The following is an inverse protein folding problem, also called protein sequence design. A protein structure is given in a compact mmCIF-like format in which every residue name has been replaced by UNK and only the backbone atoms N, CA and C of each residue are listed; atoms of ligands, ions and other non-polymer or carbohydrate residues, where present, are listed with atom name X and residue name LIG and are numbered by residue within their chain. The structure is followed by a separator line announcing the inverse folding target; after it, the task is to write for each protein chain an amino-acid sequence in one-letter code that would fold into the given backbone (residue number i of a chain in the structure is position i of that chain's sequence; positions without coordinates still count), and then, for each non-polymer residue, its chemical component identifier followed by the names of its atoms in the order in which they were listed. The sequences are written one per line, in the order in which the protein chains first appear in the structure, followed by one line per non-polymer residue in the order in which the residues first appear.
data_IF_165392286125
#
_entry.id   IF_165392286125
#
_cell.length_a   1.000
_cell.length_b   1.000
_cell.length_c   1.000
_cell.angle_alpha   90.00
_cell.angle_beta   90.00
_cell.angle_gamma   90.00
#
_symmetry.space_group_name_H-M   'P 1'
#
loop_
_entity.id
_entity.type
_entity.pdbx_description
1 polymer ?
#
# COMPACT_ATOMS: atom_id res chain seq x y z
N UNK A 1 -6.81 -15.17 23.33
CA UNK A 1 -6.78 -15.44 22.16
C UNK A 1 -5.69 -15.97 21.63
N UNK A 2 -6.29 -16.75 20.60
CA UNK A 2 -4.90 -17.60 20.33
C UNK A 2 -4.48 -16.55 19.21
N UNK A 3 -2.92 -16.16 19.46
CA UNK A 3 -1.83 -15.63 18.74
C UNK A 3 -1.56 -16.69 17.17
N UNK A 4 -2.10 -16.45 15.70
CA UNK A 4 -1.89 -17.01 14.76
C UNK A 4 -0.05 -17.00 14.62
N UNK A 5 -0.06 -18.13 14.36
CA UNK A 5 1.75 -18.53 13.97
C UNK A 5 2.61 -17.73 13.41
N UNK A 6 2.63 -16.47 14.04
CA UNK A 6 4.33 -15.73 14.57
C UNK A 6 4.97 -15.78 16.11
N UNK A 7 5.77 -17.02 15.94
CA UNK A 7 6.52 -17.12 17.01
C UNK A 7 8.06 -16.29 16.60
N UNK A 8 8.27 -15.15 17.37
CA UNK A 8 9.31 -14.46 17.14
C UNK A 8 10.46 -14.77 18.52
N UNK A 9 10.40 -16.04 18.83
CA UNK A 9 11.81 -16.30 19.51
C UNK A 9 12.33 -17.25 18.81
N UNK A 10 13.80 -16.43 18.76
CA UNK A 10 14.61 -17.39 17.93
C UNK A 10 14.97 -18.83 18.02
N UNK A 11 14.81 -19.12 19.95
CA UNK A 11 15.07 -20.39 20.00
C UNK A 11 13.90 -21.99 19.94
N UNK A 12 12.46 -21.07 18.91
CA UNK A 12 11.51 -22.29 18.50
C UNK A 12 11.02 -21.60 17.36
N UNK A 13 11.51 -21.28 16.84
CA UNK A 13 10.87 -20.85 15.10
C UNK A 13 11.13 -22.13 14.20
N UNK A 14 10.57 -23.59 14.31
CA UNK A 14 9.99 -24.13 13.31
C UNK A 14 10.30 -23.56 12.01
N UNK A 15 10.80 -22.26 11.53
CA UNK A 15 10.22 -22.13 10.09
C UNK A 15 11.01 -20.65 10.31
N UNK A 16 12.03 -20.54 9.28
CA UNK A 16 12.65 -19.04 9.24
C UNK A 16 11.79 -18.12 9.27
N UNK A 17 12.11 -16.88 9.63
CA UNK A 17 10.84 -15.11 9.48
C UNK A 17 11.22 -14.96 7.74
N UNK A 18 12.45 -15.28 7.06
CA UNK A 18 12.95 -15.21 5.78
C UNK A 18 11.49 -15.70 4.60
N UNK A 19 11.80 -17.45 5.10
CA UNK A 19 10.87 -18.16 4.50
C UNK A 19 9.48 -17.39 4.44
N UNK A 20 8.89 -17.03 5.69
CA UNK A 20 7.74 -16.89 6.15
C UNK A 20 7.67 -15.46 4.67
N UNK A 21 8.60 -14.18 4.96
CA UNK A 21 8.34 -13.60 4.35
C UNK A 21 7.95 -13.77 2.69
N UNK A 22 8.87 -14.82 2.14
CA UNK A 22 8.68 -15.28 0.49
C UNK A 22 7.38 -15.72 0.61
N UNK A 23 6.78 -16.62 1.56
CA UNK A 23 5.22 -17.68 1.04
C UNK A 23 4.47 -16.25 1.44
N UNK A 24 4.07 -15.14 1.67
CA UNK A 24 3.34 -14.05 1.78
C UNK A 24 3.61 -13.26 0.70
N UNK A 25 4.89 -13.41 0.08
CA UNK A 25 5.22 -12.45 -1.22
C UNK A 25 3.95 -12.99 -1.78
N UNK A 26 4.55 -14.14 -2.02
CA UNK A 26 4.54 -15.72 -3.51
C UNK A 26 2.58 -15.08 -3.41
N UNK A 27 2.14 -15.59 -2.26
CA UNK A 27 0.73 -15.73 -1.93
C UNK A 27 -0.13 -14.56 -2.24
N UNK A 28 0.93 -13.27 -1.76
CA UNK A 28 0.24 -11.97 -2.45
C UNK A 28 -0.09 -11.64 -3.76
N UNK A 29 1.11 -11.95 -4.53
CA UNK A 29 0.86 -12.27 -5.96
C UNK A 29 0.02 -12.74 -6.34
N UNK A 30 -0.10 -14.39 -6.18
CA UNK A 30 -1.50 -14.65 -6.84
C UNK A 30 -2.72 -13.82 -6.46
N UNK A 31 -3.06 -13.67 -5.31
CA UNK A 31 -4.41 -12.82 -4.75
C UNK A 31 -4.25 -11.43 -5.64
N UNK A 32 -2.89 -10.72 -5.84
CA UNK A 32 -3.24 -9.55 -6.82
C UNK A 32 -3.59 -9.93 -8.11
N UNK A 33 -3.29 -11.22 -8.90
CA UNK A 33 -3.07 -11.29 -9.86
C UNK A 33 -5.12 -11.90 -10.11
N UNK A 34 -5.38 -12.47 -8.98
CA UNK A 34 -6.73 -13.12 -9.25
C UNK A 34 -7.66 -12.00 -9.28
N UNK A 35 -7.56 -10.86 -7.98
CA UNK A 35 -8.28 -9.66 -7.85
C UNK A 35 -8.63 -9.19 -9.12
N UNK A 36 -7.13 -8.79 -10.08
CA UNK A 36 -7.15 -7.63 -11.11
C UNK A 36 -8.10 -8.55 -12.14
N UNK A 37 -7.93 -9.62 -11.99
CA UNK A 37 -8.07 -10.48 -13.62
C UNK A 37 -10.00 -10.20 -13.43
N UNK A 38 -10.42 -10.16 -12.38
CA UNK A 38 -12.07 -10.05 -12.07
C UNK A 38 -12.90 -8.76 -11.75
N UNK A 39 -11.77 -7.60 -12.48
CA UNK A 39 -12.24 -6.09 -12.38
C UNK A 39 -13.14 -6.04 -13.70
N UNK A 40 -14.11 -5.38 -13.87
CA UNK A 40 -14.84 -5.34 -15.04
C UNK A 40 -14.45 -3.72 -15.75
N UNK A 41 -14.28 -3.73 -16.75
CA UNK A 41 -13.73 -2.89 -18.09
C UNK A 41 -13.80 -1.88 -17.94
N UNK A 42 -14.98 -1.44 -17.00
CA UNK A 42 -15.33 -0.06 -16.62
C UNK A 42 -14.41 0.17 -15.97
N UNK A 43 -13.82 -0.35 -14.82
CA UNK A 43 -13.60 -0.04 -13.84
C UNK A 43 -11.93 0.43 -14.22
N UNK A 44 -10.74 -0.36 -15.07
CA UNK A 44 -9.05 -0.05 -15.29
C UNK A 44 -8.49 1.04 -15.03
N UNK A 45 -9.52 2.56 -15.98
CA UNK A 45 -9.07 3.47 -15.36
C UNK A 45 -8.54 3.41 -13.90
N UNK A 46 -9.66 3.65 -13.36
CA UNK A 46 -10.15 3.61 -11.79
C UNK A 46 -8.86 3.26 -11.13
N UNK A 47 -9.09 1.89 -11.61
CA UNK A 47 -8.19 0.62 -10.70
C UNK A 47 -6.30 1.14 -11.10
N UNK A 48 -5.91 1.62 -12.49
CA UNK A 48 -4.79 2.37 -12.47
C UNK A 48 -4.77 3.32 -11.82
N UNK A 49 -5.26 4.44 -11.38
CA UNK A 49 -5.52 5.12 -10.34
C UNK A 49 -4.97 4.71 -8.85
N UNK A 50 -6.11 4.12 -8.66
CA UNK A 50 -6.05 3.47 -7.25
C UNK A 50 -4.70 2.64 -7.16
N UNK A 51 -4.45 2.19 -7.55
CA UNK A 51 -2.65 1.09 -7.49
C UNK A 51 -1.54 2.01 -7.07
N UNK A 52 -2.00 3.17 -7.84
CA UNK A 52 -0.84 4.16 -7.98
C UNK A 52 -1.27 4.94 -6.18
N UNK A 53 -2.32 5.18 -5.79
CA UNK A 53 -2.67 5.05 -4.16
C UNK A 53 -2.20 4.30 -3.12
N UNK A 54 -2.47 3.03 -3.64
CA UNK A 54 -1.74 2.23 -3.22
C UNK A 54 -0.58 1.91 -2.76
N UNK A 55 0.55 2.35 -3.80
CA UNK A 55 2.18 2.60 -3.68
C UNK A 55 2.47 3.65 -3.03
N UNK A 56 1.69 4.50 -2.22
CA UNK A 56 2.03 5.39 -0.96
C UNK A 56 2.43 4.39 -0.12
N UNK A 57 2.17 3.00 0.54
CA UNK A 57 2.62 2.34 1.40
C UNK A 57 4.60 2.92 1.57
N UNK A 58 5.25 3.53 0.84
CA UNK A 58 6.37 3.91 1.01
C UNK A 58 6.55 5.11 1.55
N UNK A 59 5.60 5.66 2.66
CA UNK A 59 5.44 6.65 2.93
C UNK A 59 6.05 6.16 4.52
N UNK A 60 5.44 4.42 4.61
CA UNK A 60 6.08 3.78 5.91
C UNK A 60 7.46 3.78 5.90
N UNK A 61 8.18 3.48 4.82
CA UNK A 61 9.41 3.31 4.73
C UNK A 61 9.95 4.60 4.78
N UNK A 62 9.76 6.03 4.38
CA UNK A 62 10.59 7.34 4.44
C UNK A 62 9.57 7.54 5.98
N UNK A 63 8.88 7.26 7.05
CA UNK A 63 8.74 7.60 8.20
C UNK A 63 9.84 6.93 8.93
N UNK A 64 10.54 5.97 8.68
CA UNK A 64 11.27 4.90 8.96
C UNK A 64 12.83 5.65 8.59
N UNK A 65 13.04 6.41 7.88
CA UNK A 65 14.18 7.13 7.63
C UNK A 65 13.90 8.09 7.72
N UNK A 66 12.95 9.24 8.28
CA UNK A 66 12.98 10.30 8.42
C UNK A 66 13.21 10.23 10.55
N UNK A 67 13.29 9.32 10.72
CA UNK A 67 13.24 9.11 12.10
C UNK A 67 14.57 8.29 12.74
N UNK A 68 15.30 7.98 11.75
CA UNK A 68 16.47 7.07 11.98
C UNK A 68 18.01 7.77 11.99
N UNK A 69 18.28 7.56 13.88
CA UNK A 69 19.31 8.47 13.71
C UNK A 69 20.73 7.43 13.40
N UNK A 70 20.44 6.83 12.77
CA UNK A 70 21.90 5.74 11.53
C UNK A 70 22.35 6.27 10.41
N UNK A 71 21.38 7.10 10.15
CA UNK A 71 21.61 7.74 8.76
C UNK A 71 22.27 9.25 8.65
N UNK A 72 22.38 9.80 9.48
CA UNK A 72 23.35 10.89 9.99
C UNK A 72 21.99 12.31 10.09
N UNK A 73 22.63 12.90 9.57
CA UNK A 73 21.94 14.68 8.97
C UNK A 73 21.62 14.44 7.35
N UNK A 74 22.08 13.64 6.23
CA UNK A 74 21.83 13.54 5.19
C UNK A 74 20.17 12.48 5.10
N UNK A 75 20.39 11.34 5.87
CA UNK A 75 19.54 10.37 5.91
C UNK A 75 18.31 10.62 6.44
N UNK A 76 18.14 11.80 7.71
CA UNK A 76 17.37 12.75 7.87
C UNK A 76 16.21 13.17 6.93
N UNK A 77 17.71 14.27 6.20
CA UNK A 77 16.84 14.88 5.63
C UNK A 77 16.26 14.57 4.12
N UNK A 78 16.71 13.69 3.84
CA UNK A 78 16.20 12.65 2.51
C UNK A 78 14.77 11.67 3.15
N UNK A 79 14.77 11.23 3.96
CA UNK A 79 13.84 10.39 4.73
C UNK A 79 12.91 11.83 4.74
N UNK A 80 12.72 13.23 5.19
CA UNK A 80 11.61 14.13 5.14
C UNK A 80 11.32 14.63 3.91
N UNK A 81 12.21 14.50 2.98
CA UNK A 81 12.03 14.59 1.65
C UNK A 81 10.67 13.82 0.85
N UNK A 82 11.41 12.71 1.33
CA UNK A 82 10.61 11.19 0.83
C UNK A 82 9.16 11.04 1.54
N UNK A 83 9.63 11.80 2.83
CA UNK A 83 7.91 11.65 3.44
C UNK A 83 6.90 12.88 2.72
N UNK A 84 7.70 13.80 2.37
CA UNK A 84 6.47 14.76 1.65
C UNK A 84 6.15 14.05 0.24
N UNK A 85 6.65 13.08 -0.51
CA UNK A 85 6.80 12.68 -1.82
C UNK A 85 5.61 11.98 -1.73
N UNK A 86 6.08 11.24 -0.16
CA UNK A 86 5.06 9.80 -0.59
C UNK A 86 3.38 10.30 0.16
N UNK A 87 3.55 11.58 0.73
CA UNK A 87 2.15 12.10 1.00
C UNK A 87 1.49 12.43 -0.29
N UNK A 88 2.12 13.17 -0.93
CA UNK A 88 1.96 13.60 -2.52
C UNK A 88 1.10 12.20 -3.20
N UNK A 89 2.00 11.27 -3.27
CA UNK A 89 1.54 9.94 -3.89
C UNK A 89 0.24 9.46 -3.35
N UNK A 90 -0.27 9.12 -2.12
CA UNK A 90 -1.31 9.04 -1.44
C UNK A 90 -2.21 9.80 -1.42
N UNK A 91 -1.84 11.00 -1.57
CA UNK A 91 -3.12 12.04 -1.29
C UNK A 91 -3.78 12.17 -2.37
N UNK A 92 -2.74 12.32 -3.63
CA UNK A 92 -3.23 12.85 -5.17
C UNK A 92 -3.74 11.25 -5.38
N UNK A 93 -3.06 10.36 -5.63
CA UNK A 93 -4.00 8.83 -6.08
C UNK A 93 -5.34 8.86 -5.18
N UNK A 94 -5.55 8.92 -3.71
CA UNK A 94 -6.77 8.87 -3.60
C UNK A 94 -7.72 10.18 -4.20
N UNK A 95 -7.39 11.18 -4.00
CA UNK A 95 -8.17 12.20 -5.01
C UNK A 95 -8.92 11.95 -6.08
N UNK A 96 -7.88 11.78 -7.21
CA UNK A 96 -7.61 11.46 -8.54
C UNK A 96 -8.81 9.77 -8.80
N UNK A 97 -8.67 8.96 -7.25
CA UNK A 97 -9.05 8.02 -7.54
C UNK A 97 -10.67 7.86 -7.28
N UNK A 98 -10.78 8.80 -6.28
CA UNK A 98 -12.45 8.88 -5.89
C UNK A 98 -13.44 9.81 -6.87
N UNK A 99 -12.42 11.07 -7.37
CA UNK A 99 -13.64 11.57 -8.87
C UNK A 99 -13.69 11.02 -9.98
N UNK A 100 -12.89 9.96 -10.71
CA UNK A 100 -12.73 8.78 -10.99
C UNK A 100 -14.41 8.09 -10.72
N UNK A 101 -14.31 7.18 -9.54
CA UNK A 101 -15.47 6.30 -8.88
C UNK A 101 -16.67 7.40 -8.58
N UNK A 102 -16.83 8.31 -8.42
CA UNK A 102 -18.23 9.64 -8.52
C UNK A 102 -18.43 9.59 -9.36
N UNK A 103 -18.11 9.10 -10.96
CA UNK A 103 -18.83 9.07 -12.27
C UNK A 103 -19.77 7.97 -12.54
N UNK A 104 -19.10 6.67 -11.26
CA UNK A 104 -20.27 5.61 -11.62
C UNK A 104 -21.39 5.48 -10.47
N UNK A 105 -21.20 6.77 -9.35
CA UNK A 105 -22.35 7.34 -8.65
C UNK A 105 -23.43 8.16 -9.29
N UNK A 106 -24.83 7.13 -9.19
CA UNK A 106 -25.91 7.87 -9.95
C UNK A 106 -26.10 8.66 -9.18
N UNK A 107 -26.18 10.25 -10.37
CA UNK A 107 -26.97 11.12 -9.93
C UNK A 107 -28.25 10.99 -8.55
N UNK A 108 -28.15 10.65 -7.56
CA UNK A 108 -29.64 11.48 -6.61
C UNK A 108 -29.96 12.56 -7.28
N UNK A 109 -30.83 12.91 -7.23
CA UNK A 109 -31.58 14.12 -8.57
C UNK A 109 -32.46 13.79 -9.73
N UNK A 110 -33.44 12.99 -9.43
CA UNK A 110 -34.28 13.24 -10.94
C UNK A 110 -34.71 14.52 -10.67
N UNK A 111 -34.54 15.43 -10.94
CA UNK A 111 -35.45 16.73 -11.14
C UNK A 111 -36.12 16.74 -12.09
N UNK A 112 -37.64 16.48 -11.50
CA UNK A 112 -38.84 15.84 -12.16
C UNK A 112 -39.59 16.55 -11.70
#
# INVERSE_FOLDING_TARGET
MPTFLINTDPATNVIDPFVVSIIIFVLAIFIGFEIITKVPSTLHTPLMSGSNAISGITLVGALLCSFSDSFGSLGVFLGTLAVIFATINVVGGYMVTDRMLKMFSKKEGGDK
#
